data_IF_198194074053
#
_entry.id   IF_198194074053
#
_cell.length_a   1.000
_cell.length_b   1.000
_cell.length_c   1.000
_cell.angle_alpha   90.00
_cell.angle_beta   90.00
_cell.angle_gamma   90.00
#
_symmetry.space_group_name_H-M   'P 1'
#
loop_
_entity.id
_entity.type
_entity.pdbx_description
1 polymer ?
#
# COMPACT_ATOMS: atom_id res chain seq x y z
N UNK A 1 0.10 29.71 -2.23
CA UNK A 1 -1.23 28.66 -1.81
C UNK A 1 -1.23 27.52 -1.20
N UNK A 2 -0.64 27.28 -0.10
CA UNK A 2 -1.26 26.16 0.76
C UNK A 2 -2.55 25.89 0.83
N UNK A 3 -3.10 24.90 0.31
CA UNK A 3 -4.46 24.64 0.66
C UNK A 3 -3.94 23.31 1.89
N UNK A 4 -4.03 23.66 3.12
CA UNK A 4 -3.64 22.81 4.05
C UNK A 4 -4.62 21.93 3.92
N UNK A 5 -4.60 20.23 4.06
CA UNK A 5 -5.45 19.49 3.45
C UNK A 5 -6.89 19.49 4.44
N UNK A 6 -7.57 19.28 4.58
CA UNK A 6 -8.60 19.07 5.58
C UNK A 6 -8.22 17.99 6.18
N UNK A 7 -8.68 17.88 7.46
CA UNK A 7 -8.41 16.36 8.35
C UNK A 7 -9.06 15.44 7.63
N UNK A 8 -10.84 15.59 7.07
CA UNK A 8 -11.64 14.57 6.61
C UNK A 8 -10.36 14.07 5.08
N UNK A 9 -9.94 14.80 4.71
CA UNK A 9 -9.25 14.64 3.22
C UNK A 9 -8.46 13.78 3.50
N UNK A 10 -7.67 14.47 4.63
CA UNK A 10 -6.62 13.44 4.83
C UNK A 10 -6.83 11.85 5.38
N UNK A 11 -7.99 12.04 6.26
CA UNK A 11 -8.37 10.44 6.34
C UNK A 11 -9.27 9.81 5.14
N UNK A 12 -9.81 9.94 4.56
CA UNK A 12 -10.00 9.21 3.41
C UNK A 12 -8.91 9.06 2.16
N UNK A 13 -7.89 9.88 2.07
CA UNK A 13 -6.42 9.63 1.41
C UNK A 13 -5.83 8.70 2.07
N UNK A 14 -5.29 8.48 3.26
CA UNK A 14 -4.80 6.80 4.43
C UNK A 14 -6.15 6.15 4.11
N UNK A 15 -7.46 6.49 4.30
CA UNK A 15 -7.89 4.99 4.10
C UNK A 15 -8.01 4.12 2.64
N UNK A 16 -8.11 5.18 1.63
CA UNK A 16 -7.99 4.68 0.64
C UNK A 16 -6.28 4.27 -0.13
N UNK A 17 -5.20 4.96 0.86
CA UNK A 17 -3.76 3.93 0.55
C UNK A 17 -4.21 2.93 1.13
N UNK A 18 -4.60 2.61 2.07
CA UNK A 18 -4.82 1.09 3.59
C UNK A 18 -5.52 0.45 2.28
N UNK A 19 -6.81 0.55 1.88
CA UNK A 19 -7.35 -0.24 1.40
C UNK A 19 -7.12 -0.79 -0.51
N UNK A 20 -6.31 -0.07 -0.73
CA UNK A 20 -5.39 -0.46 -2.20
C UNK A 20 -3.99 -1.13 -1.58
N UNK A 21 -3.50 -1.35 -1.10
CA UNK A 21 -2.60 -2.01 -0.41
C UNK A 21 -3.10 -3.26 0.27
N UNK A 22 -3.90 -3.20 0.99
CA UNK A 22 -4.97 -4.90 0.78
C UNK A 22 -5.28 -5.74 0.19
N UNK A 23 -6.18 -4.54 -0.61
CA UNK A 23 -6.46 -5.04 -2.22
C UNK A 23 -5.77 -6.10 -2.89
N UNK A 24 -4.24 -5.09 -3.46
CA UNK A 24 -3.05 -5.80 -4.02
C UNK A 24 -2.64 -6.58 -3.06
N UNK A 25 -2.49 -6.76 -1.67
CA UNK A 25 -1.64 -8.12 -0.74
C UNK A 25 -2.63 -9.16 -0.94
N UNK A 26 -3.98 -9.13 -0.44
CA UNK A 26 -5.20 -9.88 -1.02
C UNK A 26 -4.69 -10.84 -2.39
N UNK A 27 -4.68 -10.34 -3.28
CA UNK A 27 -4.19 -10.67 -4.78
C UNK A 27 -3.24 -11.50 -4.83
N UNK A 28 -2.16 -11.06 -4.30
CA UNK A 28 -0.53 -11.47 -4.45
C UNK A 28 -0.71 -12.56 -3.56
N UNK A 29 -1.06 -12.77 -1.94
CA UNK A 29 -1.38 -14.03 -1.31
C UNK A 29 -2.31 -14.80 -1.98
N UNK A 30 -3.34 -14.75 -2.75
CA UNK A 30 -4.24 -15.65 -3.44
C UNK A 30 -3.32 -16.08 -4.92
N UNK A 31 -2.43 -15.35 -5.29
CA UNK A 31 -1.53 -15.82 -6.30
C UNK A 31 -0.41 -16.62 -5.79
N UNK A 32 0.20 -16.34 -4.49
CA UNK A 32 1.48 -17.42 -4.04
C UNK A 32 1.71 -18.17 -5.07
N UNK A 33 0.78 -19.02 -5.31
CA UNK A 33 1.89 -20.04 -5.82
C UNK A 33 2.26 -20.27 -7.11
N UNK A 34 1.96 -19.07 -8.18
CA UNK A 34 1.94 -18.28 -8.85
C UNK A 34 3.75 -18.10 -9.33
N UNK A 35 4.38 -17.65 -8.55
CA UNK A 35 5.33 -16.76 -7.81
C UNK A 35 6.81 -18.25 -6.85
N UNK A 36 7.74 -17.72 -7.34
CA UNK A 36 8.87 -19.06 -6.99
C UNK A 36 8.93 -18.04 -5.27
N UNK A 37 9.42 -18.88 -3.84
CA UNK A 37 9.09 -17.92 -3.16
C UNK A 37 10.17 -16.72 -2.80
N UNK A 38 10.99 -16.93 -3.64
CA UNK A 38 12.06 -15.42 -3.68
C UNK A 38 11.58 -14.50 -4.07
N UNK A 39 10.46 -14.62 -4.71
CA UNK A 39 9.78 -13.48 -6.03
C UNK A 39 8.11 -13.03 -5.00
N UNK A 40 8.05 -13.78 -4.55
CA UNK A 40 6.88 -13.70 -3.73
C UNK A 40 7.37 -12.59 -2.41
N UNK A 41 8.90 -13.11 -1.87
CA UNK A 41 9.01 -12.46 -0.48
C UNK A 41 9.35 -11.10 -1.14
N UNK A 42 9.68 -10.97 -2.38
CA UNK A 42 10.55 -9.48 -2.91
C UNK A 42 9.25 -8.26 -3.67
N UNK A 43 7.96 -9.08 -3.70
CA UNK A 43 6.71 -8.70 -4.00
C UNK A 43 6.13 -8.05 -2.43
N UNK A 44 5.98 -8.81 -1.80
CA UNK A 44 5.68 -8.76 -0.49
C UNK A 44 6.41 -7.54 0.19
N UNK A 45 7.79 -7.73 0.42
CA UNK A 45 8.74 -6.11 0.89
C UNK A 45 8.80 -5.30 0.02
N UNK A 46 8.32 -5.32 -1.26
CA UNK A 46 8.61 -4.09 -2.29
C UNK A 46 7.16 -3.31 -2.04
N UNK A 47 5.95 -3.94 -1.70
CA UNK A 47 4.74 -3.74 -1.24
C UNK A 47 4.31 -3.10 -0.03
N UNK A 48 5.00 -3.68 1.36
CA UNK A 48 5.41 -2.74 2.44
C UNK A 48 6.12 -1.69 2.06
N UNK A 49 7.18 -1.73 1.85
CA UNK A 49 7.84 -0.25 1.57
C UNK A 49 7.01 0.94 0.74
N UNK A 50 6.83 0.52 -0.25
CA UNK A 50 6.21 1.34 -1.05
C UNK A 50 4.56 2.34 0.04
N UNK A 51 3.99 0.91 0.81
CA UNK A 51 3.11 1.84 2.00
C UNK A 51 3.65 2.51 2.92
N UNK A 52 4.80 2.66 3.45
CA UNK A 52 5.53 3.23 4.24
C UNK A 52 6.19 4.30 3.95
N UNK A 53 6.52 4.41 2.68
CA UNK A 53 6.58 5.46 2.39
C UNK A 53 6.10 6.28 1.53
N UNK A 54 4.93 6.05 1.33
CA UNK A 54 3.40 6.93 1.12
C UNK A 54 2.78 7.46 2.44
N UNK A 55 2.93 6.65 3.50
CA UNK A 55 2.49 6.85 4.44
C UNK A 55 3.45 8.43 5.25
N UNK A 56 4.76 8.32 4.89
CA UNK A 56 5.65 8.94 5.27
C UNK A 56 5.58 10.24 4.76
N UNK A 57 5.17 10.43 3.09
CA UNK A 57 5.21 11.51 2.64
C UNK A 57 3.87 12.84 3.02
N UNK A 58 3.16 12.17 3.52
CA UNK A 58 1.66 13.01 3.70
C UNK A 58 2.17 13.59 5.22
#
# INVERSE_FOLDING_TARGET
>A
MDKDMSKYELIDNITNDLTSFINLYAFVYLTKDSYSRKEYDRIIQGMERDMVDRLKQK
#
